data_IF_792535090370
#
_entry.id   IF_792535090370
#
_cell.length_a   1.000
_cell.length_b   1.000
_cell.length_c   1.000
_cell.angle_alpha   90.00
_cell.angle_beta   90.00
_cell.angle_gamma   90.00
#
_symmetry.space_group_name_H-M   'P 1'
#
loop_
_entity.id
_entity.type
_entity.pdbx_description
1 polymer ?
#
# COMPACT_ATOMS: atom_id res chain seq x y z
N UNK A 1 -15.21 10.76 2.52
CA UNK A 1 -14.65 12.12 1.38
C UNK A 1 -13.77 10.66 0.80
N UNK A 2 -13.63 10.03 -0.22
CA UNK A 2 -12.37 9.46 -0.81
C UNK A 2 -11.04 10.50 -0.61
N UNK A 3 -10.22 9.78 -0.04
CA UNK A 3 -8.16 9.84 -0.29
C UNK A 3 -8.03 10.46 -1.45
N UNK A 4 -6.98 11.28 -1.71
CA UNK A 4 -6.54 10.94 -3.23
C UNK A 4 -6.01 10.04 -4.00
N UNK A 5 -5.45 8.89 -2.94
CA UNK A 5 -5.22 7.45 -3.22
C UNK A 5 -6.27 6.89 -2.87
N UNK A 6 -6.95 6.99 -2.46
CA UNK A 6 -8.88 6.19 -3.05
C UNK A 6 -9.20 6.22 -3.99
N UNK A 7 -9.39 7.68 -4.69
CA UNK A 7 -9.89 8.39 -5.53
C UNK A 7 -8.80 7.83 -7.00
N UNK A 8 -7.66 8.08 -7.15
CA UNK A 8 -6.75 6.88 -7.92
C UNK A 8 -6.95 5.63 -8.14
N UNK A 9 -7.14 4.69 -7.31
CA UNK A 9 -6.96 3.64 -7.45
C UNK A 9 -8.48 3.26 -7.75
N UNK A 10 -9.69 4.36 -7.48
CA UNK A 10 -10.61 3.69 -8.23
C UNK A 10 -10.70 4.73 -9.95
N UNK A 11 -10.08 5.40 -10.12
CA UNK A 11 -10.09 5.58 -11.35
C UNK A 11 -9.19 4.62 -12.60
N UNK A 12 -8.01 3.83 -11.33
CA UNK A 12 -6.71 3.71 -12.48
C UNK A 12 -6.83 1.99 -12.14
N UNK A 13 -7.68 1.37 -11.06
CA UNK A 13 -7.34 -0.06 -10.81
C UNK A 13 -8.55 -0.85 -11.82
N UNK A 14 -8.44 -1.33 -12.88
CA UNK A 14 -8.95 -2.28 -13.73
C UNK A 14 -9.28 -3.54 -12.80
N UNK A 15 -10.61 -3.40 -12.15
CA UNK A 15 -11.74 -4.44 -12.13
C UNK A 15 -10.91 -5.56 -11.01
N UNK A 16 -10.48 -5.08 -10.14
CA UNK A 16 -9.79 -5.48 -8.71
C UNK A 16 -11.43 -6.71 -8.48
N UNK A 17 -10.93 -8.16 -7.75
CA UNK A 17 -11.98 -8.52 -7.12
C UNK A 17 -12.78 -8.31 -6.41
N UNK A 18 -14.06 -8.56 -5.74
CA UNK A 18 -14.84 -7.58 -5.33
C UNK A 18 -14.27 -7.59 -3.59
N UNK A 19 -13.69 -8.84 -3.21
CA UNK A 19 -13.10 -9.04 -1.68
C UNK A 19 -11.90 -7.81 -1.70
N UNK A 20 -11.20 -7.68 -2.80
CA UNK A 20 -9.67 -6.82 -2.48
C UNK A 20 -10.06 -5.56 -2.43
N UNK A 21 -11.24 -5.05 -3.57
CA UNK A 21 -11.64 -3.94 -3.97
C UNK A 21 -12.35 -3.50 -2.82
N UNK A 22 -13.38 -4.18 -1.60
CA UNK A 22 -13.89 -3.92 -0.45
C UNK A 22 -12.41 -3.56 0.63
N UNK A 23 -11.73 -4.74 0.79
CA UNK A 23 -10.03 -4.36 1.37
C UNK A 23 -9.64 -2.88 1.09
N UNK A 24 -9.21 -2.72 -0.38
CA UNK A 24 -8.49 -1.97 -0.18
C UNK A 24 -9.11 -0.38 0.16
N UNK A 25 -10.56 -0.31 -0.39
CA UNK A 25 -11.52 0.67 0.34
C UNK A 25 -11.30 0.87 2.06
N UNK A 26 -11.52 0.08 2.70
CA UNK A 26 -11.03 0.30 4.02
C UNK A 26 -9.82 0.81 4.31
N UNK A 27 -8.77 0.14 3.42
CA UNK A 27 -7.44 0.63 4.17
C UNK A 27 -7.24 2.34 3.51
N UNK A 28 -8.02 1.93 2.26
CA UNK A 28 -7.37 3.82 1.29
C UNK A 28 -8.69 4.83 2.74
N UNK A 29 -9.68 4.50 3.06
CA UNK A 29 -10.37 5.53 3.53
C UNK A 29 -10.35 5.67 4.64
N UNK A 30 -9.22 4.64 5.41
CA UNK A 30 -8.69 5.18 6.89
C UNK A 30 -7.92 6.04 6.65
N UNK A 31 -8.93 7.54 7.09
CA UNK A 31 -7.93 8.84 7.04
C UNK A 31 -7.16 9.05 8.46
N UNK A 32 -5.80 9.05 8.47
CA UNK A 32 -5.49 10.40 9.53
C UNK A 32 -5.71 11.42 9.36
N UNK A 33 -6.33 12.28 10.42
CA UNK A 33 -6.92 13.41 10.35
C UNK A 33 -5.89 14.07 10.08
N UNK A 34 -4.59 14.13 10.93
CA UNK A 34 -3.18 15.14 11.06
C UNK A 34 -2.67 14.06 10.13
N UNK A 35 -2.69 13.87 8.99
CA UNK A 35 -2.09 13.13 8.11
C UNK A 35 -1.13 14.51 6.68
N UNK A 36 -0.20 15.02 6.62
CA UNK A 36 0.10 15.69 5.77
C UNK A 36 -0.03 15.50 4.47
N UNK A 37 -0.60 16.29 3.68
CA UNK A 37 -0.66 15.93 2.07
C UNK A 37 0.98 14.99 1.57
N UNK A 38 0.15 13.65 0.95
CA UNK A 38 1.13 13.39 0.63
C UNK A 38 1.04 12.62 -1.13
N UNK A 39 1.91 12.85 -1.93
CA UNK A 39 1.63 12.26 -3.27
C UNK A 39 1.18 11.11 -3.17
N UNK A 40 0.33 10.59 -4.14
CA UNK A 40 -0.37 9.31 -4.87
C UNK A 40 1.01 8.26 -4.15
N UNK A 41 1.29 7.90 -5.00
CA UNK A 41 2.06 6.92 -4.80
C UNK A 41 2.93 6.54 -3.45
N UNK A 42 3.58 7.39 -3.09
CA UNK A 42 3.79 7.97 -1.50
C UNK A 42 2.95 7.31 -0.14
N UNK A 43 1.57 7.43 -0.59
CA UNK A 43 0.48 7.43 0.45
C UNK A 43 -0.05 5.91 0.25
N UNK A 44 0.15 5.65 -1.59
CA UNK A 44 0.01 4.05 -1.54
C UNK A 44 1.14 3.05 -0.93
N UNK A 45 2.09 3.64 -0.85
CA UNK A 45 3.18 2.26 -0.23
C UNK A 45 3.22 2.56 0.96
N UNK A 46 3.14 3.87 1.77
CA UNK A 46 3.14 4.02 3.07
C UNK A 46 1.79 2.88 3.69
N UNK A 47 0.35 3.00 2.86
CA UNK A 47 -0.07 1.94 3.15
C UNK A 47 -0.28 0.54 3.32
N UNK A 48 0.49 0.05 2.13
CA UNK A 48 1.26 -1.03 2.24
C UNK A 48 2.15 -1.74 3.37
N UNK A 49 3.15 -0.42 3.35
CA UNK A 49 4.25 -0.89 4.66
C UNK A 49 3.27 -0.80 5.80
N UNK A 50 2.49 -0.21 5.97
CA UNK A 50 1.67 -0.23 7.45
C UNK A 50 0.91 -1.32 7.55
N UNK A 51 0.35 -2.13 6.63
CA UNK A 51 -0.90 -2.87 6.55
C UNK A 51 0.50 -4.36 6.08
N UNK A 52 1.88 -4.35 5.94
CA UNK A 52 2.43 -5.42 6.25
C UNK A 52 3.01 -5.21 7.22
N UNK A 53 3.35 -4.60 7.69
CA UNK A 53 3.80 -4.24 9.28
C UNK A 53 2.89 -4.86 10.33
N UNK A 54 1.57 -4.55 9.94
CA UNK A 54 0.43 -5.06 10.81
C UNK A 54 0.19 -6.72 10.90
N UNK A 55 0.36 -6.99 9.74
CA UNK A 55 0.39 -8.58 9.14
C UNK A 55 1.57 -9.24 10.49
N UNK A 56 2.63 -9.07 9.71
CA UNK A 56 3.95 -9.37 10.12
C UNK A 56 4.12 -9.79 11.72
N UNK A 57 3.22 -8.26 12.59
CA UNK A 57 3.33 -8.25 14.01
C UNK A 57 2.00 -9.01 14.67
N UNK A 58 1.35 -9.37 13.91
CA UNK A 58 0.52 -10.34 14.47
C UNK A 58 0.61 -11.67 14.10
N UNK A 59 1.73 -11.86 13.83
CA UNK A 59 1.94 -13.83 13.86
C UNK A 59 1.11 -14.72 12.97
N UNK A 60 0.43 -14.00 12.65
CA UNK A 60 -0.54 -15.19 11.45
C UNK A 60 -0.46 -15.44 10.34
N UNK A 61 -0.26 -16.69 10.21
CA UNK A 61 0.17 -17.30 8.82
C UNK A 61 -1.08 -18.10 8.14
N UNK A 62 -2.30 -17.66 8.63
CA UNK A 62 -3.16 -18.17 8.37
C UNK A 62 -4.33 -17.67 7.05
N UNK A 63 -4.97 -18.25 6.51
CA UNK A 63 -5.52 -17.69 4.74
C UNK A 63 -6.31 -15.87 5.06
N UNK A 64 -6.63 -15.87 6.49
CA UNK A 64 -6.88 -14.55 6.89
C UNK A 64 -5.94 -13.34 6.48
N UNK A 65 -4.72 -13.81 6.41
CA UNK A 65 -3.38 -13.02 5.75
C UNK A 65 -3.23 -12.88 4.80
N UNK A 66 -3.73 -14.25 4.01
CA UNK A 66 -3.40 -13.83 2.51
C UNK A 66 -4.15 -12.64 1.95
N UNK A 67 -5.62 -12.70 1.68
CA UNK A 67 -5.96 -11.02 1.64
C UNK A 67 -5.57 -10.27 1.65
N UNK A 68 -4.96 -10.06 3.24
CA UNK A 68 -4.28 -8.49 3.64
C UNK A 68 -2.67 -8.39 3.14
N UNK A 69 -1.86 -9.76 2.52
CA UNK A 69 -1.08 -9.68 1.71
C UNK A 69 -1.41 -9.54 0.22
N UNK A 70 -2.11 -9.57 -0.58
CA UNK A 70 -2.79 -9.38 -1.37
C UNK A 70 -2.92 -7.85 -2.12
N UNK A 71 -3.81 -7.72 -0.65
CA UNK A 71 -4.05 -5.68 -0.54
C UNK A 71 -2.42 -5.29 -0.23
N UNK A 72 -2.01 -5.60 0.24
CA UNK A 72 -0.38 -5.23 0.13
C UNK A 72 0.53 -5.00 -1.12
N UNK A 73 0.62 -6.25 -1.46
CA UNK A 73 0.83 -6.32 -2.82
C UNK A 73 0.45 -5.19 -4.31
N UNK A 74 -1.12 -4.94 -3.79
CA UNK A 74 -1.64 -4.36 -4.75
C UNK A 74 -1.21 -2.81 -4.69
N UNK A 75 -1.45 -2.59 -3.58
CA UNK A 75 -1.27 -1.11 -3.07
C UNK A 75 0.50 -0.90 -3.66
N UNK A 76 1.33 -1.60 -3.32
CA UNK A 76 2.57 -1.25 -3.90
C UNK A 76 2.26 -1.19 -5.40
N UNK A 77 1.71 -2.48 -6.21
CA UNK A 77 1.95 -2.20 -7.53
C UNK A 77 1.25 -0.98 -8.30
N UNK A 78 -0.08 -0.62 -7.48
CA UNK A 78 -0.50 0.87 -8.02
C UNK A 78 0.44 2.01 -7.62
N UNK A 79 1.06 1.56 -6.05
CA UNK A 79 2.43 2.99 -5.83
C UNK A 79 3.26 3.06 -7.06
N UNK A 80 3.44 1.92 -8.16
CA UNK A 80 4.33 2.44 -9.02
C UNK A 80 4.26 2.64 -10.19
N UNK A 81 2.89 2.24 -10.25
CA UNK A 81 1.84 2.79 -11.56
C UNK A 81 1.82 4.11 -11.39
N UNK A 82 1.69 4.86 -10.14
CA UNK A 82 1.02 6.35 -9.77
C UNK A 82 2.45 6.93 -10.39
N UNK A 83 3.81 6.41 -9.70
CA UNK A 83 5.08 6.80 -9.90
C UNK A 83 5.52 6.83 -11.45
N UNK A 84 5.26 5.82 -12.15
CA UNK A 84 5.20 5.68 -13.49
C UNK A 84 4.93 6.92 -14.32
N UNK A 85 4.04 7.58 -13.93
CA UNK A 85 3.50 8.63 -14.63
C UNK A 85 4.87 9.91 -14.51
N UNK A 86 5.91 9.96 -13.92
CA UNK A 86 6.85 10.56 -13.74
C UNK A 86 8.47 9.87 -13.50
N UNK A 87 8.41 9.51 -14.81
CA UNK A 87 9.49 8.41 -15.06
C UNK A 87 11.04 8.97 -14.83
N UNK A 88 11.31 9.98 -14.41
CA UNK A 88 12.35 10.39 -14.07
C UNK A 88 12.43 10.65 -12.69
N UNK A 89 11.73 9.90 -11.39
CA UNK A 89 11.72 9.30 -10.50
C UNK A 89 11.67 7.96 -10.09
N UNK A 90 10.81 7.10 -10.89
CA UNK A 90 11.18 5.53 -10.68
C UNK A 90 12.23 5.07 -9.78
N UNK A 91 13.23 5.15 -10.27
CA UNK A 91 14.26 4.27 -9.55
C UNK A 91 14.03 4.77 -8.24
N UNK A 92 14.22 6.15 -8.37
CA UNK A 92 14.70 6.15 -6.54
C UNK A 92 13.38 5.84 -6.10
N UNK A 93 12.04 5.70 -6.27
CA UNK A 93 10.93 5.20 -5.59
C UNK A 93 11.05 3.99 -5.67
N UNK A 94 11.98 3.15 -6.66
CA UNK A 94 12.00 1.63 -6.33
C UNK A 94 12.62 1.27 -5.40
N UNK A 95 13.78 2.12 -5.37
CA UNK A 95 14.93 1.57 -4.36
C UNK A 95 14.31 2.38 -2.90
N UNK A 96 13.45 3.57 -2.67
CA UNK A 96 12.95 3.95 -1.47
C UNK A 96 12.35 2.46 -0.95
N UNK A 97 10.82 2.05 -1.70
CA UNK A 97 10.02 1.10 -1.51
C UNK A 97 10.67 -0.39 -1.07
N UNK A 98 11.54 -0.37 -1.92
CA UNK A 98 12.81 -1.64 -1.42
C UNK A 98 13.30 -1.83 0.18
N UNK A 99 13.98 -0.85 0.07
CA UNK A 99 14.37 -0.64 1.67
C UNK A 99 13.11 -0.75 2.88
N UNK A 100 12.28 0.42 2.23
CA UNK A 100 11.24 0.28 3.45
C UNK A 100 10.80 -1.00 3.81
N UNK A 101 10.40 -2.08 2.70
CA UNK A 101 9.58 -3.39 2.99
C UNK A 101 11.19 -4.22 3.60
N UNK A 102 12.04 -4.06 3.36
CA UNK A 102 13.51 -5.07 4.00
C UNK A 102 13.10 -4.58 5.23
N UNK A 103 13.05 -3.21 5.59
CA UNK A 103 13.26 -3.04 6.78
C UNK A 103 12.02 -3.34 8.11
N UNK A 104 10.94 -3.54 7.19
CA UNK A 104 10.03 -3.95 8.07
C UNK A 104 9.96 -5.51 8.56
N UNK A 105 10.52 -6.17 7.75
CA UNK A 105 11.21 -7.95 8.34
C UNK A 105 12.25 -7.94 9.27
N UNK A 106 13.15 -6.89 9.44
CA UNK A 106 14.29 -6.62 10.13
C UNK A 106 13.96 -6.28 11.45
N UNK A 107 12.48 -5.86 11.71
CA UNK A 107 12.04 -5.35 12.70
C UNK A 107 11.46 -6.03 13.60
N UNK A 108 10.84 -7.62 13.24
CA UNK A 108 10.57 -8.49 14.02
C UNK A 108 11.51 -8.74 15.28
N UNK A 109 10.92 -8.68 16.47
CA UNK A 109 11.82 -9.21 17.79
C UNK A 109 11.46 -10.75 17.69
N UNK A 110 12.64 -11.16 18.23
CA UNK A 110 12.24 -12.84 18.00
C UNK A 110 11.83 -13.12 19.09
#
# INVERSE_FOLDING_TARGET
>A
MATPAGAWVAAHAEQPPLALRARLDVILNTTDADARPAPVAAALLHAGESLLRTILGSGSTQRDAALDLLTADALVTYAFEAAATHPDTLDEQAAAAMRAFAGVVDARPN
#
